data_IF_349373258310
#
_entry.id   IF_349373258310
#
_cell.length_a   1.000
_cell.length_b   1.000
_cell.length_c   1.000
_cell.angle_alpha   90.00
_cell.angle_beta   90.00
_cell.angle_gamma   90.00
#
_symmetry.space_group_name_H-M   'P 1'
#
loop_
_entity.id
_entity.type
_entity.pdbx_description
1 polymer ?
#
# COMPACT_ATOMS: atom_id res chain seq x y z
N UNK A 1 8.54 -7.12 12.94
CA UNK A 1 8.46 -5.79 12.16
C UNK A 1 8.78 -5.66 10.97
N UNK A 2 7.28 -5.56 10.03
CA UNK A 2 7.76 -5.63 8.69
C UNK A 2 7.43 -4.10 8.20
N UNK A 3 8.61 -3.27 7.60
CA UNK A 3 8.12 -1.92 7.04
C UNK A 3 7.69 -2.05 6.12
N UNK A 4 7.50 -1.60 5.15
CA UNK A 4 6.50 -1.34 3.94
C UNK A 4 6.42 -0.16 3.37
N UNK A 5 6.17 1.01 4.21
CA UNK A 5 5.93 2.37 4.06
C UNK A 5 7.39 3.23 3.87
N UNK A 6 7.72 4.12 3.03
CA UNK A 6 8.82 4.63 2.87
C UNK A 6 8.17 6.57 3.25
N UNK A 7 8.46 6.14 4.52
CA UNK A 7 8.48 7.20 5.38
C UNK A 7 9.96 8.57 4.80
N UNK A 8 9.20 10.30 4.96
CA UNK A 8 10.79 11.06 4.57
C UNK A 8 11.72 11.12 5.75
N UNK A 9 11.30 10.62 7.33
CA UNK A 9 11.69 10.68 8.50
C UNK A 9 12.32 9.58 8.91
N UNK A 10 13.67 9.27 9.01
CA UNK A 10 13.82 7.90 9.16
C UNK A 10 13.24 7.34 10.51
N UNK A 11 12.80 6.01 10.55
CA UNK A 11 12.12 5.58 11.89
C UNK A 11 12.91 5.08 12.84
N UNK A 12 13.06 5.99 14.05
CA UNK A 12 13.89 5.42 15.32
C UNK A 12 13.77 4.20 16.28
N UNK A 13 14.82 3.67 16.01
CA UNK A 13 14.49 2.06 16.69
C UNK A 13 15.59 2.23 17.52
N UNK A 14 14.71 1.89 18.83
CA UNK A 14 16.13 1.57 20.03
C UNK A 14 16.38 -0.02 20.40
N UNK A 15 17.87 -0.15 19.76
CA UNK A 15 18.52 -1.60 19.94
C UNK A 15 18.32 -2.49 21.03
N UNK A 16 18.10 -1.44 22.06
CA UNK A 16 17.73 -2.24 23.32
C UNK A 16 16.42 -3.39 23.65
N UNK A 17 15.38 -2.86 22.91
CA UNK A 17 14.01 -3.54 22.80
C UNK A 17 14.19 -4.65 21.42
N UNK A 18 15.50 -4.60 20.27
CA UNK A 18 15.74 -5.39 19.48
C UNK A 18 16.48 -6.85 20.52
N UNK A 19 17.70 -6.90 20.78
CA UNK A 19 18.22 -7.53 21.77
C UNK A 19 17.48 -8.07 23.02
N UNK A 20 17.07 -7.60 23.85
CA UNK A 20 16.06 -7.80 25.47
C UNK A 20 14.86 -9.05 24.75
N UNK A 21 14.12 -8.82 23.09
CA UNK A 21 13.59 -9.24 23.20
C UNK A 21 13.23 -10.35 22.08
N UNK A 22 14.31 -10.59 21.54
CA UNK A 22 14.78 -11.17 20.59
C UNK A 22 13.85 -10.93 19.24
N UNK A 23 13.98 -9.63 19.10
CA UNK A 23 13.05 -9.23 17.79
C UNK A 23 13.60 -8.90 16.29
N UNK A 24 13.08 -9.12 15.22
CA UNK A 24 13.74 -8.79 13.78
C UNK A 24 12.78 -7.54 13.46
N UNK A 25 13.51 -6.14 12.46
CA UNK A 25 12.82 -5.58 11.60
C UNK A 25 13.27 -6.30 10.04
N UNK A 26 12.03 -5.97 9.09
CA UNK A 26 12.44 -6.39 8.17
C UNK A 26 12.13 -5.87 7.13
N UNK A 27 12.71 -4.88 5.93
CA UNK A 27 11.91 -4.17 4.92
C UNK A 27 11.19 -4.98 3.76
N UNK A 28 10.34 -4.62 3.04
CA UNK A 28 9.25 -5.29 2.08
C UNK A 28 8.89 -3.99 0.86
N UNK A 29 9.04 -4.43 -0.09
CA UNK A 29 8.88 -2.84 -1.12
C UNK A 29 7.55 -3.98 -2.24
N UNK A 30 8.39 -4.73 -3.32
CA UNK A 30 7.71 -5.59 -4.14
C UNK A 30 7.37 -7.19 -3.99
N UNK A 31 7.09 -7.81 -4.79
CA UNK A 31 6.92 -9.32 -4.76
C UNK A 31 7.38 -9.62 -5.98
N UNK A 32 7.83 -10.96 -6.09
CA UNK A 32 8.07 -11.73 -7.63
C UNK A 32 7.09 -12.08 -8.01
N UNK A 33 7.22 -12.01 -9.86
CA UNK A 33 5.78 -12.55 -10.57
C UNK A 33 4.67 -13.35 -10.19
N UNK A 34 6.03 -14.30 -9.53
CA UNK A 34 5.34 -16.01 -8.67
C UNK A 34 4.36 -15.66 -7.68
N UNK A 35 4.59 -14.97 -6.62
CA UNK A 35 4.40 -14.48 -5.30
C UNK A 35 2.96 -13.68 -5.71
N UNK A 36 2.98 -12.36 -6.65
CA UNK A 36 1.74 -11.72 -7.09
C UNK A 36 0.80 -13.17 -7.68
N UNK A 37 1.49 -13.72 -8.79
CA UNK A 37 0.41 -14.72 -9.32
C UNK A 37 -0.26 -15.29 -8.19
N UNK A 38 0.11 -16.03 -7.21
CA UNK A 38 -0.62 -16.64 -5.87
C UNK A 38 -1.43 -15.46 -5.48
N UNK A 39 -1.07 -14.20 -5.05
CA UNK A 39 -1.87 -13.62 -4.00
C UNK A 39 -2.86 -12.94 -4.89
N UNK A 40 -3.34 -12.98 -5.89
CA UNK A 40 -4.24 -12.68 -7.15
C UNK A 40 -5.20 -13.93 -7.04
N UNK A 41 -4.59 -15.10 -7.14
CA UNK A 41 -5.58 -16.55 -6.87
C UNK A 41 -6.45 -16.44 -5.76
N UNK A 42 -5.75 -16.34 -4.60
CA UNK A 42 -6.12 -16.30 -3.40
C UNK A 42 -7.40 -15.11 -2.78
N UNK A 43 -6.94 -14.00 -3.32
CA UNK A 43 -8.02 -12.40 -3.26
C UNK A 43 -9.04 -13.01 -4.03
N UNK A 44 -9.11 -13.47 -4.97
CA UNK A 44 -10.52 -14.18 -6.14
C UNK A 44 -10.97 -15.35 -5.33
N UNK A 45 -10.01 -16.17 -4.48
CA UNK A 45 -10.94 -17.09 -3.89
C UNK A 45 -11.58 -16.72 -2.87
N UNK A 46 -10.95 -15.58 -2.07
CA UNK A 46 -11.86 -15.46 -0.87
C UNK A 46 -12.66 -14.00 -0.70
N UNK A 47 -12.87 -13.64 -2.00
CA UNK A 47 -13.42 -12.29 -1.94
C UNK A 47 -12.73 -11.41 -1.83
N UNK A 48 -11.26 -10.79 -1.42
CA UNK A 48 -10.56 -9.77 -0.98
C UNK A 48 -10.86 -8.47 -2.09
N UNK A 49 -11.80 -7.64 -1.12
CA UNK A 49 -11.58 -6.34 -2.32
C UNK A 49 -10.89 -5.25 -1.64
N UNK A 50 -10.24 -4.29 -2.43
CA UNK A 50 -9.90 -2.83 -2.03
C UNK A 50 -10.95 -2.06 -1.57
N UNK A 51 -11.10 -1.33 -0.91
CA UNK A 51 -12.21 0.13 -1.00
C UNK A 51 -11.31 0.85 -2.12
N UNK A 52 -12.04 1.38 -2.93
CA UNK A 52 -11.86 2.61 -4.44
C UNK A 52 -12.17 3.58 -4.71
N UNK A 53 -12.09 3.93 -5.23
CA UNK A 53 -12.38 5.43 -5.45
C UNK A 53 -12.12 5.66 -7.08
N UNK A 54 -13.20 5.56 -7.86
CA UNK A 54 -12.88 5.74 -9.18
C UNK A 54 -13.08 7.24 -9.95
N UNK A 55 -12.21 7.43 -10.75
CA UNK A 55 -11.93 8.88 -11.50
C UNK A 55 -12.36 8.68 -13.04
N UNK A 56 -12.73 9.21 -13.86
CA UNK A 56 -12.06 9.61 -15.23
C UNK A 56 -10.90 10.40 -15.43
N UNK A 57 -10.75 10.29 -16.76
CA UNK A 57 -9.09 10.47 -17.18
C UNK A 57 -8.91 12.21 -17.15
N UNK A 58 -10.43 13.00 -17.17
CA UNK A 58 -10.36 14.55 -16.90
C UNK A 58 -10.25 15.10 -15.81
N UNK A 59 -10.54 14.08 -14.75
CA UNK A 59 -11.27 14.47 -13.34
C UNK A 59 -9.93 13.96 -12.18
N UNK A 60 -8.76 13.55 -13.37
CA UNK A 60 -7.46 13.35 -12.42
C UNK A 60 -6.67 14.79 -11.87
N UNK A 61 -6.28 15.43 -13.00
CA UNK A 61 -5.26 16.86 -12.80
C UNK A 61 -5.76 17.44 -11.89
N UNK A 62 -7.26 17.56 -10.88
CA UNK A 62 -8.03 18.54 -10.20
C UNK A 62 -8.32 17.23 -8.94
N UNK A 63 -9.30 16.34 -9.00
CA UNK A 63 -10.22 15.76 -8.05
C UNK A 63 -9.55 14.82 -7.10
N UNK A 64 -8.77 14.00 -8.19
CA UNK A 64 -8.12 12.73 -8.23
C UNK A 64 -6.89 13.31 -7.03
N UNK A 65 -6.12 14.39 -7.80
CA UNK A 65 -4.90 14.44 -7.17
C UNK A 65 -4.99 15.62 -5.61
N UNK A 66 -6.29 16.41 -5.80
CA UNK A 66 -6.69 16.79 -3.95
C UNK A 66 -6.77 15.45 -3.57
N UNK A 67 -7.77 14.48 -3.45
CA UNK A 67 -7.91 13.73 -3.04
C UNK A 67 -6.86 12.63 -2.12
N UNK A 68 -5.87 12.54 -3.48
CA UNK A 68 -3.90 12.16 -3.11
C UNK A 68 -3.89 12.22 -1.83
N UNK A 69 -3.96 13.63 -1.56
CA UNK A 69 -3.42 14.49 -0.30
C UNK A 69 -3.97 14.77 0.53
N UNK A 70 -5.51 13.82 0.59
CA UNK A 70 -6.24 14.08 1.48
C UNK A 70 -5.48 13.37 2.62
N UNK A 71 -5.39 14.09 3.86
CA UNK A 71 -5.65 13.55 5.53
C UNK A 71 -6.21 12.33 5.62
N UNK A 72 -7.27 12.19 4.86
CA UNK A 72 -8.72 11.01 4.62
C UNK A 72 -8.58 10.28 4.19
N UNK A 73 -7.58 10.09 2.89
CA UNK A 73 -7.55 9.02 2.11
C UNK A 73 -7.54 7.32 2.10
N UNK A 74 -8.45 6.76 1.90
CA UNK A 74 -8.84 5.40 2.26
C UNK A 74 -8.99 5.02 1.26
N UNK A 75 -8.15 3.52 0.86
CA UNK A 75 -8.21 2.48 -0.12
C UNK A 75 -7.36 3.13 -1.27
N UNK A 76 -7.84 2.99 -2.10
CA UNK A 76 -6.94 3.27 -3.20
C UNK A 76 -7.73 3.99 -4.47
N UNK A 77 -7.47 5.15 -5.24
CA UNK A 77 -7.91 6.12 -6.37
C UNK A 77 -7.70 5.19 -7.61
N UNK A 78 -8.80 4.95 -8.57
CA UNK A 78 -8.12 4.39 -9.91
C UNK A 78 -8.91 5.28 -10.86
N UNK A 79 -8.23 5.14 -11.80
CA UNK A 79 -8.54 5.90 -13.20
C UNK A 79 -9.25 4.55 -13.88
N UNK A 80 -10.63 5.17 -14.25
CA UNK A 80 -11.32 4.25 -15.19
C UNK A 80 -10.70 4.55 -16.82
N UNK A 81 -10.40 3.59 -17.40
CA UNK A 81 -9.60 4.42 -18.51
C UNK A 81 -10.69 3.24 -19.54
N UNK A 82 -11.60 2.79 -19.18
CA UNK A 82 -12.50 1.93 -20.64
C UNK A 82 -13.28 3.32 -21.33
N UNK A 83 -13.07 3.25 -22.70
CA UNK A 83 -13.26 4.08 -23.88
C UNK A 83 -15.23 3.50 -23.63
#
# INVERSE_FOLDING_TARGET
MMVVGAPREPIPIEVSNLIRRDITVKGSLLASIESARRMVKFVVQHGIKSEIKTYSLEEVPNKMLEDFHSPNMKGKLVVNISS
#
